data_IF_705832434845
#
_entry.id   IF_705832434845
#
_cell.length_a   1.000
_cell.length_b   1.000
_cell.length_c   1.000
_cell.angle_alpha   90.00
_cell.angle_beta   90.00
_cell.angle_gamma   90.00
#
_symmetry.space_group_name_H-M   'P 1'
#
loop_
_entity.id
_entity.type
_entity.pdbx_description
1 polymer ?
#
# COMPACT_ATOMS: atom_id res chain seq x y z
N UNK A 1 3.32 -3.43 19.28
CA UNK A 1 2.73 -3.53 17.72
C UNK A 1 2.10 -2.46 18.10
N UNK A 2 1.83 -1.26 17.37
CA UNK A 2 0.55 -0.06 17.50
C UNK A 2 -0.49 -1.32 16.18
N UNK A 3 -1.68 -1.95 16.94
CA UNK A 3 -2.77 -2.06 16.12
C UNK A 3 -3.31 -0.99 15.77
N UNK A 4 -3.23 -0.58 13.96
CA UNK A 4 -3.64 0.03 12.91
C UNK A 4 -4.83 -0.52 12.78
N UNK A 5 -6.23 0.11 12.19
CA UNK A 5 -7.71 0.00 12.21
C UNK A 5 -7.53 0.21 10.82
N UNK A 6 -7.47 -1.64 9.87
CA UNK A 6 -7.21 -1.05 8.50
C UNK A 6 -9.05 -1.98 8.11
N UNK A 7 -8.83 -2.74 8.82
CA UNK A 7 -10.25 -3.49 8.77
C UNK A 7 -10.99 -3.73 10.05
N UNK A 8 -12.69 -3.74 9.66
CA UNK A 8 -13.56 -3.41 11.01
C UNK A 8 -14.60 -4.93 10.64
N UNK A 9 -14.34 -6.04 11.99
CA UNK A 9 -15.65 -6.59 11.97
C UNK A 9 -15.09 -7.47 10.91
N UNK A 10 -14.12 -8.19 10.82
CA UNK A 10 -13.94 -9.58 10.04
C UNK A 10 -13.53 -10.54 10.43
N UNK A 11 -13.64 -11.84 9.95
CA UNK A 11 -12.85 -13.09 10.37
C UNK A 11 -11.92 -13.05 9.73
N UNK A 12 -10.52 -13.23 10.27
CA UNK A 12 -8.94 -13.30 9.92
C UNK A 12 -9.00 -14.43 8.37
N UNK A 13 -9.58 -15.49 8.20
CA UNK A 13 -10.39 -15.88 7.17
C UNK A 13 -10.65 -15.46 5.78
N UNK A 14 -11.57 -14.80 5.92
CA UNK A 14 -12.34 -14.20 5.15
C UNK A 14 -11.54 -13.66 3.97
N UNK A 15 -12.32 -13.84 2.86
CA UNK A 15 -11.84 -13.49 1.59
C UNK A 15 -11.94 -11.85 1.77
N UNK A 16 -10.56 -11.39 1.49
CA UNK A 16 -10.23 -9.59 1.05
C UNK A 16 -10.72 -9.44 -0.48
N UNK A 17 -9.90 -10.81 -1.27
CA UNK A 17 -9.61 -10.35 -2.80
C UNK A 17 -9.04 -11.25 -3.22
N UNK A 18 -8.51 -10.96 -4.08
CA UNK A 18 -7.96 -12.12 -5.25
C UNK A 18 -6.58 -11.43 -5.61
N UNK A 19 -5.44 -12.44 -6.09
CA UNK A 19 -4.19 -12.39 -6.05
C UNK A 19 -3.56 -13.55 -7.48
N UNK A 20 -3.35 -12.78 -8.71
CA UNK A 20 -3.03 -14.34 -9.70
C UNK A 20 -4.06 -15.65 -9.25
N UNK A 21 -5.13 -15.44 -9.32
CA UNK A 21 -5.97 -16.07 -9.65
C UNK A 21 -6.52 -17.33 -7.78
N UNK A 22 -5.82 -16.48 -7.13
CA UNK A 22 -5.83 -17.11 -5.67
C UNK A 22 -6.72 -15.91 -4.68
N UNK A 23 -7.31 -16.74 -3.60
CA UNK A 23 -8.06 -16.28 -2.93
C UNK A 23 -6.98 -15.50 -1.75
N UNK A 24 -7.03 -14.06 -1.50
CA UNK A 24 -6.44 -13.27 -0.27
C UNK A 24 -7.35 -13.39 0.94
N UNK A 25 -6.87 -13.75 1.86
CA UNK A 25 -7.53 -13.73 3.17
C UNK A 25 -7.55 -11.99 3.96
N UNK A 26 -7.85 -11.97 4.83
CA UNK A 26 -7.82 -10.55 5.50
C UNK A 26 -6.33 -10.56 6.42
N UNK A 27 -6.39 -11.90 6.99
CA UNK A 27 -5.03 -12.36 7.80
C UNK A 27 -3.83 -12.22 6.73
N UNK A 28 -3.89 -13.03 5.65
CA UNK A 28 -2.57 -12.75 4.74
C UNK A 28 -2.55 -11.05 4.44
N UNK A 29 -3.52 -10.24 4.30
CA UNK A 29 -3.37 -9.12 3.30
C UNK A 29 -2.82 -7.98 4.72
N UNK A 30 -3.31 -8.42 5.86
CA UNK A 30 -2.76 -7.61 7.77
C UNK A 30 -0.88 -8.16 7.60
N UNK A 31 -0.78 -9.41 7.45
CA UNK A 31 0.33 -10.09 7.38
C UNK A 31 1.25 -9.39 6.05
N UNK A 32 1.06 -9.16 5.18
CA UNK A 32 2.09 -8.65 4.16
C UNK A 32 1.82 -7.39 3.84
N UNK A 33 0.87 -6.41 4.53
CA UNK A 33 1.07 -5.15 4.72
C UNK A 33 1.74 -4.72 5.99
N UNK A 34 1.99 -5.35 7.18
CA UNK A 34 2.71 -5.15 8.47
C UNK A 34 4.08 -4.99 7.87
N UNK A 35 4.33 -6.65 7.43
CA UNK A 35 5.63 -6.82 6.65
C UNK A 35 5.90 -5.94 5.89
N UNK A 36 5.56 -5.13 4.81
CA UNK A 36 5.81 -4.12 4.04
C UNK A 36 6.09 -3.11 4.72
N UNK A 37 5.20 -2.02 5.90
CA UNK A 37 4.98 -1.52 6.22
C UNK A 37 6.93 -1.13 7.29
N UNK A 38 7.44 -2.40 7.80
CA UNK A 38 8.45 -2.53 8.37
C UNK A 38 9.57 -2.70 7.86
N UNK A 39 9.14 -2.46 6.12
CA UNK A 39 10.43 -2.34 5.43
C UNK A 39 10.64 -0.97 4.58
N UNK A 40 9.48 -0.32 4.47
CA UNK A 40 9.02 1.16 4.13
C UNK A 40 10.41 2.14 5.03
N UNK A 41 11.10 3.25 4.14
CA UNK A 41 11.60 4.49 4.70
C UNK A 41 10.98 5.24 5.17
N UNK A 42 11.54 6.05 6.61
CA UNK A 42 10.92 6.97 7.09
C UNK A 42 11.07 8.21 5.89
N UNK A 43 9.80 8.43 5.54
CA UNK A 43 9.76 9.41 4.39
C UNK A 43 8.51 10.08 4.40
N UNK A 44 7.90 11.47 4.53
CA UNK A 44 6.61 11.63 4.11
C UNK A 44 5.55 11.34 3.48
N UNK A 45 6.40 11.27 1.99
CA UNK A 45 5.56 10.87 0.80
C UNK A 45 6.00 9.10 -0.06
N UNK A 46 4.98 8.82 -0.34
CA UNK A 46 5.35 7.33 -1.18
C UNK A 46 4.58 7.63 -2.59
N UNK A 47 5.22 7.30 -3.30
CA UNK A 47 5.06 7.14 -4.90
C UNK A 47 4.60 5.32 -5.09
N UNK A 48 3.31 4.73 -4.74
CA UNK A 48 3.31 3.77 -5.17
C UNK A 48 2.79 3.18 -7.33
N UNK A 49 3.67 2.58 -7.07
CA UNK A 49 3.26 2.74 -8.55
C UNK A 49 2.99 1.05 -8.98
N UNK A 50 2.33 -0.35 -8.06
CA UNK A 50 2.11 -0.95 -8.39
C UNK A 50 0.51 -0.70 -9.27
N UNK A 51 0.70 -1.82 -10.64
CA UNK A 51 -0.01 -2.22 -11.37
C UNK A 51 -0.88 -3.50 -11.03
N UNK A 52 -0.70 -3.87 -9.97
CA UNK A 52 -1.34 -5.54 -9.48
C UNK A 52 -2.08 -4.78 -8.55
N UNK A 53 -3.68 -5.04 -8.29
CA UNK A 53 -4.47 -4.65 -7.33
C UNK A 53 -4.31 -4.75 -6.01
N UNK A 54 -3.92 -5.91 -5.75
CA UNK A 54 -3.58 -6.69 -4.93
C UNK A 54 -2.14 -5.67 -3.90
N UNK A 55 -0.97 -5.97 -4.51
CA UNK A 55 0.18 -5.06 -3.98
C UNK A 55 -0.36 -3.80 -3.95
N UNK A 56 -1.04 -3.13 -4.72
CA UNK A 56 -1.41 -1.71 -4.62
C UNK A 56 -2.04 -1.44 -3.76
N UNK A 57 -3.12 -2.13 -3.03
CA UNK A 57 -3.74 -1.93 -1.60
C UNK A 57 -2.67 -2.14 -0.38
N UNK A 58 -1.86 -3.37 -0.56
CA UNK A 58 -1.00 -3.62 0.05
C UNK A 58 -0.29 -2.42 0.54
N UNK A 59 0.76 -1.87 -0.32
CA UNK A 59 1.43 -0.71 -0.13
C UNK A 59 0.88 0.76 0.16
N UNK A 60 -0.86 0.88 -0.54
CA UNK A 60 -1.34 2.18 0.25
C UNK A 60 -1.55 2.12 2.11
N UNK A 61 -1.92 0.73 2.30
CA UNK A 61 -2.20 0.26 3.74
C UNK A 61 -0.69 0.44 4.58
N UNK A 62 0.04 0.21 4.03
CA UNK A 62 1.38 -0.06 4.47
C UNK A 62 1.85 1.58 4.86
N UNK A 63 1.73 2.24 4.14
CA UNK A 63 1.40 3.98 3.80
C UNK A 63 0.98 4.40 5.06
N UNK A 64 -0.24 4.34 5.37
CA UNK A 64 -1.29 4.41 6.75
C UNK A 64 -0.41 4.10 7.46
N UNK A 65 -0.26 3.16 7.82
CA UNK A 65 0.52 3.10 9.07
C UNK A 65 1.52 3.56 9.48
N UNK A 66 3.04 3.97 8.03
CA UNK A 66 3.99 4.51 8.39
C UNK A 66 3.51 6.55 8.26
N UNK A 67 2.09 6.61 8.15
CA UNK A 67 1.66 7.44 8.34
C UNK A 67 1.94 8.76 7.12
N UNK A 68 2.67 8.02 6.31
CA UNK A 68 2.85 8.78 4.67
C UNK A 68 1.78 9.16 4.02
N UNK A 69 1.99 9.66 3.34
CA UNK A 69 0.80 10.41 1.73
C UNK A 69 1.02 9.42 0.71
N UNK A 70 0.20 8.71 0.55
CA UNK A 70 -0.04 8.15 -0.99
C UNK A 70 0.44 8.76 -2.06
N UNK A 71 0.89 8.74 -2.81
CA UNK A 71 1.04 9.77 -4.46
C UNK A 71 0.15 9.54 -5.20
N UNK A 72 -0.67 9.31 -5.62
CA UNK A 72 -1.56 8.97 -6.99
C UNK A 72 -1.51 9.56 -7.66
N UNK A 73 -0.92 9.73 -8.97
CA UNK A 73 -0.57 9.73 -10.23
C UNK A 73 -1.59 9.49 -11.06
N UNK A 74 -2.09 10.58 -11.97
CA UNK A 74 -3.59 10.15 -13.25
C UNK A 74 -3.10 9.14 -14.22
N UNK A 75 -1.95 9.32 -14.52
CA UNK A 75 -1.13 8.24 -15.33
C UNK A 75 0.34 8.18 -14.96
N UNK A 76 0.93 7.02 -15.47
CA UNK A 76 2.50 6.68 -15.28
C UNK A 76 3.29 7.62 -16.35
N UNK A 77 2.90 8.56 -16.87
CA UNK A 77 3.62 9.03 -18.23
C UNK A 77 5.27 9.45 -17.62
N UNK A 78 6.65 9.68 -18.28
CA UNK A 78 7.64 10.13 -17.69
C UNK A 78 7.36 11.17 -17.04
N UNK A 79 6.45 12.10 -18.02
CA UNK A 79 6.37 13.68 -17.91
C UNK A 79 6.09 13.90 -16.22
N UNK A 80 4.81 12.86 -16.52
CA UNK A 80 4.37 13.20 -14.50
C UNK A 80 4.98 12.18 -13.32
N UNK A 81 5.87 11.47 -13.95
CA UNK A 81 6.45 10.92 -12.65
C UNK A 81 8.08 11.98 -12.57
N UNK A 82 8.36 12.97 -13.48
CA UNK A 82 9.29 14.00 -13.53
C UNK A 82 8.54 14.64 -12.71
N UNK A 83 7.25 15.15 -12.97
CA UNK A 83 6.65 16.51 -12.22
C UNK A 83 6.80 16.10 -10.66
N UNK A 84 6.40 14.61 -10.31
CA UNK A 84 6.43 14.54 -9.06
C UNK A 84 7.55 14.65 -8.24
N UNK A 85 8.54 13.95 -9.29
CA UNK A 85 10.14 13.69 -8.51
C UNK A 85 10.24 15.14 -7.86
N UNK A 86 9.99 16.21 -8.99
CA UNK A 86 10.17 17.61 -8.80
C UNK A 86 9.29 18.06 -7.56
N UNK A 87 8.07 18.22 -7.75
CA UNK A 87 7.13 18.29 -6.31
C UNK A 87 7.73 17.55 -4.98
N UNK A 88 8.06 16.28 -5.00
CA UNK A 88 8.08 15.44 -4.01
C UNK A 88 10.01 14.98 -3.62
N UNK A 89 10.46 15.64 -3.33
CA UNK A 89 11.58 15.53 -3.55
C UNK A 89 12.48 14.18 -2.48
N UNK A 90 11.96 14.14 -1.37
CA UNK A 90 11.87 13.32 -0.29
C UNK A 90 11.38 11.55 -0.73
#
# INVERSE_FOLDING_TARGET
MDSYPLIRCQPGDSILGWNDGKHVSVDQFLADTFSLSQNLPNATWILNLCDNRYRFLVGFAAALIKRQTNILPPNKTPKVLQSIASQFPE
#
